data_IF_514447629937
#
_entry.id   IF_514447629937
#
_cell.length_a   1.000
_cell.length_b   1.000
_cell.length_c   1.000
_cell.angle_alpha   90.00
_cell.angle_beta   90.00
_cell.angle_gamma   90.00
#
_symmetry.space_group_name_H-M   'P 1'
#
loop_
_entity.id
_entity.type
_entity.pdbx_description
1 polymer ?
#
# COMPACT_ATOMS: atom_id res chain seq x y z
N UNK A 1 -23.24 -3.91 2.06
CA UNK A 1 -22.85 -2.13 1.34
C UNK A 1 -21.68 -2.30 0.42
N UNK A 2 -21.44 -1.23 -0.44
CA UNK A 2 -20.17 -1.76 -1.74
C UNK A 2 -19.56 -1.33 -0.56
N UNK A 3 -17.74 -2.05 -0.66
CA UNK A 3 -17.03 -1.45 -0.02
C UNK A 3 -15.90 -0.30 -0.30
N UNK A 4 -15.46 0.45 0.77
CA UNK A 4 -14.66 1.49 0.75
C UNK A 4 -13.23 1.68 -0.25
N UNK A 5 -13.32 2.22 -0.87
CA UNK A 5 -12.21 2.08 -1.92
C UNK A 5 -10.94 3.42 -0.98
N UNK A 6 -9.78 2.81 -0.98
CA UNK A 6 -8.63 3.61 -0.63
C UNK A 6 -7.57 4.08 -0.95
N UNK A 7 -6.94 5.06 -1.42
CA UNK A 7 -5.65 5.47 -2.53
C UNK A 7 -4.83 5.62 -0.94
N UNK A 8 -3.97 5.33 -0.89
CA UNK A 8 -2.48 5.65 0.00
C UNK A 8 -1.83 5.86 -1.09
N UNK A 9 -0.94 7.30 -0.50
CA UNK A 9 -0.25 7.87 -1.49
C UNK A 9 1.20 8.11 -0.85
N UNK A 10 2.58 7.68 -1.31
CA UNK A 10 3.67 7.31 -0.55
C UNK A 10 5.13 8.08 -1.18
N UNK A 11 5.84 8.83 -0.80
CA UNK A 11 6.63 9.12 -1.51
C UNK A 11 7.39 7.80 -2.34
N UNK A 12 8.20 6.84 -1.39
CA UNK A 12 8.81 5.91 -1.71
C UNK A 12 8.05 4.16 -1.21
N UNK A 13 8.74 3.27 -0.82
CA UNK A 13 8.58 1.78 -0.43
C UNK A 13 9.76 1.59 0.16
N UNK A 14 10.68 2.43 0.74
CA UNK A 14 12.04 2.29 1.66
C UNK A 14 11.73 1.46 2.92
N UNK A 15 12.73 0.86 3.59
CA UNK A 15 12.67 0.78 5.06
C UNK A 15 12.76 1.49 6.01
N UNK A 16 11.56 2.56 6.13
CA UNK A 16 11.42 3.77 6.87
C UNK A 16 10.15 3.61 7.57
N UNK A 17 9.87 4.54 8.65
CA UNK A 17 8.95 4.15 9.37
C UNK A 17 7.44 4.82 8.47
N UNK A 18 7.25 5.47 8.11
CA UNK A 18 5.48 6.03 7.52
C UNK A 18 5.69 4.54 6.54
N UNK A 19 6.39 3.79 5.86
CA UNK A 19 6.16 3.07 4.65
C UNK A 19 5.91 1.57 5.50
N UNK A 20 6.38 1.39 6.50
CA UNK A 20 5.91 0.08 7.61
C UNK A 20 5.05 0.02 8.06
N UNK A 21 4.07 1.54 9.00
CA UNK A 21 2.90 1.92 9.00
C UNK A 21 1.89 1.39 8.04
N UNK A 22 1.79 2.05 6.93
CA UNK A 22 1.35 2.10 5.81
C UNK A 22 1.49 0.25 5.17
N UNK A 23 2.10 -0.27 5.33
CA UNK A 23 2.22 -1.92 5.20
C UNK A 23 1.53 -2.66 5.84
N UNK A 24 1.47 -2.43 7.43
CA UNK A 24 0.66 -2.41 8.78
C UNK A 24 -0.77 -2.63 8.09
N UNK A 25 -0.62 -1.22 7.81
CA UNK A 25 -2.12 -0.79 7.88
C UNK A 25 -2.77 -1.52 6.13
N UNK A 26 -2.25 -1.81 5.33
CA UNK A 26 -2.81 -1.80 3.61
C UNK A 26 -3.27 -3.49 4.31
N UNK A 27 -2.20 -4.01 4.71
CA UNK A 27 -2.55 -5.61 4.90
C UNK A 27 -3.65 -5.85 6.21
N UNK A 28 -3.37 -4.92 6.70
CA UNK A 28 -4.27 -5.36 8.40
C UNK A 28 -5.70 -4.79 8.16
N UNK A 29 -6.23 -3.87 7.05
CA UNK A 29 -7.69 -3.86 6.59
C UNK A 29 -8.67 -4.95 6.12
N UNK A 30 -9.38 -5.02 7.15
CA UNK A 30 -10.52 -5.99 6.46
C UNK A 30 -11.22 -6.26 4.65
N UNK A 31 -10.90 -6.56 4.69
CA UNK A 31 -10.78 -6.91 2.87
C UNK A 31 -12.41 -6.81 2.21
N UNK A 32 -13.37 -7.41 2.91
CA UNK A 32 -14.80 -7.51 2.85
C UNK A 32 -15.32 -6.12 3.43
N UNK A 33 -14.81 -5.05 3.90
CA UNK A 33 -15.06 -3.92 3.80
C UNK A 33 -14.68 -2.59 3.36
N UNK A 34 -13.06 -2.91 3.06
CA UNK A 34 -11.94 -2.07 2.22
C UNK A 34 -11.41 -2.83 1.21
N UNK A 35 -10.99 -2.16 -0.17
CA UNK A 35 -10.44 -1.84 -0.86
C UNK A 35 -9.18 -0.92 -1.29
N UNK A 36 -8.53 -1.06 -0.85
CA UNK A 36 -7.18 -0.48 -0.59
C UNK A 36 -6.07 -0.73 -1.67
N UNK A 37 -5.65 0.18 -2.65
CA UNK A 37 -4.37 1.12 -3.64
C UNK A 37 -3.20 1.24 -2.63
N UNK A 38 -2.05 1.34 -3.38
CA UNK A 38 -0.65 2.08 -3.14
C UNK A 38 -0.55 2.53 -4.50
N UNK A 39 -0.21 4.31 -4.55
CA UNK A 39 0.66 4.82 -5.18
C UNK A 39 1.79 5.78 -4.63
N UNK A 40 2.55 5.17 -5.12
CA UNK A 40 4.20 5.46 -5.09
C UNK A 40 4.60 6.83 -6.15
N UNK A 41 4.93 7.83 -5.29
CA UNK A 41 5.12 8.99 -6.08
C UNK A 41 7.06 8.41 -6.76
N UNK A 42 7.77 8.26 -6.25
CA UNK A 42 9.08 8.23 -7.13
C UNK A 42 9.61 6.92 -7.52
N UNK A 43 9.80 5.49 -6.39
CA UNK A 43 10.29 4.74 -6.86
C UNK A 43 9.70 3.66 -5.90
N UNK A 44 9.52 2.33 -6.18
CA UNK A 44 10.02 1.30 -5.29
C UNK A 44 11.17 1.07 -4.23
N UNK A 45 10.64 0.45 -3.52
CA UNK A 45 11.64 -0.01 -2.15
C UNK A 45 11.77 -1.25 -1.67
N UNK A 46 12.77 -1.59 -0.41
CA UNK A 46 12.49 -2.79 -0.08
C UNK A 46 11.55 -3.42 0.49
N UNK A 47 10.40 -2.84 0.72
CA UNK A 47 9.11 -3.28 1.03
C UNK A 47 8.03 -3.60 0.26
N UNK A 48 8.50 -3.38 -1.44
CA UNK A 48 7.85 -3.57 -2.44
C UNK A 48 7.27 -5.31 -1.94
N UNK A 49 7.64 -5.90 -2.21
CA UNK A 49 7.32 -7.81 -2.07
C UNK A 49 6.49 -7.66 -0.92
N UNK A 50 6.55 -7.21 -0.43
CA UNK A 50 5.69 -7.63 1.07
C UNK A 50 4.03 -7.10 0.53
N UNK A 51 4.16 -5.69 0.36
CA UNK A 51 2.76 -5.81 -0.63
C UNK A 51 2.47 -6.58 -1.79
N UNK A 52 3.41 -7.20 -2.29
CA UNK A 52 2.59 -8.09 -3.58
C UNK A 52 2.37 -9.27 -2.81
N UNK A 53 2.99 -9.69 -1.98
CA UNK A 53 2.85 -10.94 -1.14
C UNK A 53 1.28 -10.92 -0.55
N UNK A 54 0.98 -9.46 -0.32
CA UNK A 54 -0.33 -9.62 0.32
C UNK A 54 -1.42 -9.17 -0.44
N UNK A 55 -1.14 -9.18 -2.12
CA UNK A 55 -1.80 -9.03 -2.98
C UNK A 55 -2.69 -7.75 -3.02
N UNK A 56 -1.71 -6.66 -2.44
CA UNK A 56 -1.80 -5.24 -2.27
C UNK A 56 -1.40 -4.36 -3.40
N UNK A 57 -2.69 -3.98 -4.54
CA UNK A 57 -2.09 -3.39 -6.00
C UNK A 57 -1.04 -1.82 -5.65
N UNK A 58 -0.25 -1.97 -6.34
CA UNK A 58 0.79 -0.93 -6.10
C UNK A 58 0.54 -0.49 -7.68
N UNK A 59 0.75 0.69 -7.68
CA UNK A 59 1.29 1.86 -8.69
C UNK A 59 2.41 2.85 -8.69
N UNK A 60 3.61 2.74 -9.73
CA UNK A 60 4.01 4.08 -9.70
C UNK A 60 3.97 5.14 -10.70
N UNK A 61 4.33 6.22 -10.30
CA UNK A 61 3.80 7.66 -11.00
C UNK A 61 4.32 8.44 -11.44
N UNK A 62 5.93 8.58 -10.86
CA UNK A 62 7.11 9.38 -11.29
C UNK A 62 8.51 8.75 -10.21
#
# INVERSE_FOLDING_TARGET
MPRKRILQIIPTLDRAGAEKQLLLLATGLPRDEFEVHVCVLTRLGPLWPEFQAAGIPVTVVG
#
